data_IF_130022108366
#
_entry.id   IF_130022108366
#
_cell.length_a   1.000
_cell.length_b   1.000
_cell.length_c   1.000
_cell.angle_alpha   90.00
_cell.angle_beta   90.00
_cell.angle_gamma   90.00
#
_symmetry.space_group_name_H-M   'P 1'
#
loop_
_entity.id
_entity.type
_entity.pdbx_description
1 polymer ?
#
# COMPACT_ATOMS: atom_id res chain seq x y z
N UNK A 1 -10.86 -0.09 3.60
CA UNK A 1 -12.13 0.12 3.08
C UNK A 1 -12.42 -0.31 2.02
N UNK A 2 -13.33 -1.11 0.95
CA UNK A 2 -12.74 -0.93 -0.42
C UNK A 2 -14.04 -0.24 -1.15
N UNK A 3 -14.36 0.53 -1.56
CA UNK A 3 -15.36 1.41 -2.08
C UNK A 3 -15.44 1.37 -3.64
N UNK A 4 -16.43 -0.09 -3.93
CA UNK A 4 -16.76 -0.22 -5.35
C UNK A 4 -18.06 1.06 -6.30
N UNK A 5 -17.10 1.35 -7.55
CA UNK A 5 -17.87 2.17 -8.31
C UNK A 5 -18.09 3.46 -7.71
N UNK A 6 -16.92 4.04 -8.02
CA UNK A 6 -16.65 5.40 -7.16
C UNK A 6 -16.72 6.31 -8.26
N UNK A 7 -17.39 7.27 -8.31
CA UNK A 7 -17.42 8.76 -9.32
C UNK A 7 -15.97 8.85 -9.36
N UNK A 8 -14.96 9.43 -8.14
CA UNK A 8 -13.60 9.40 -8.25
C UNK A 8 -13.08 8.49 -8.80
N UNK A 9 -12.93 7.04 -8.95
CA UNK A 9 -12.48 6.04 -9.77
C UNK A 9 -12.41 5.85 -10.74
N UNK A 10 -14.13 6.40 -11.44
CA UNK A 10 -14.08 6.35 -13.20
C UNK A 10 -13.65 7.58 -13.65
N UNK A 11 -13.50 8.91 -13.33
CA UNK A 11 -12.81 10.06 -13.48
C UNK A 11 -11.12 10.13 -13.35
N UNK A 12 -10.57 9.09 -12.21
CA UNK A 12 -9.01 9.38 -12.09
C UNK A 12 -8.47 8.38 -13.19
N UNK A 13 -9.42 7.07 -12.99
CA UNK A 13 -8.63 5.48 -13.59
C UNK A 13 -8.90 6.30 -15.50
N UNK A 14 -10.18 7.17 -15.94
CA UNK A 14 -9.90 7.50 -17.02
C UNK A 14 -8.73 7.29 -17.77
N UNK A 15 -7.68 8.23 -17.14
CA UNK A 15 -6.35 9.16 -17.63
C UNK A 15 -5.55 8.32 -17.40
N UNK A 16 -5.15 7.44 -16.57
CA UNK A 16 -3.88 6.07 -16.31
C UNK A 16 -5.12 4.91 -15.92
N UNK A 17 -4.53 4.31 -17.18
CA UNK A 17 -4.66 2.77 -17.48
C UNK A 17 -4.38 1.76 -16.09
N UNK A 18 -4.77 1.91 -14.91
CA UNK A 18 -5.05 1.45 -13.47
C UNK A 18 -6.29 1.28 -13.40
N UNK A 19 -6.20 0.15 -12.75
CA UNK A 19 -7.41 -0.74 -12.53
C UNK A 19 -8.12 -0.27 -11.10
N UNK A 20 -7.06 0.00 -10.46
CA UNK A 20 -7.73 0.73 -8.79
C UNK A 20 -6.81 1.87 -8.52
N UNK A 21 -7.23 2.81 -7.26
CA UNK A 21 -6.03 3.66 -6.74
C UNK A 21 -6.44 3.41 -5.02
N UNK A 22 -5.62 3.53 -4.13
CA UNK A 22 -5.32 3.64 -3.05
C UNK A 22 -5.11 5.15 -2.96
N UNK A 23 -6.02 5.67 -1.66
CA UNK A 23 -6.14 7.20 -0.58
C UNK A 23 -6.42 6.72 0.95
N UNK A 24 -5.73 7.39 1.48
CA UNK A 24 -5.49 7.29 2.91
C UNK A 24 -6.62 5.81 3.27
N UNK A 25 -6.18 4.80 2.91
CA UNK A 25 -6.66 3.51 3.11
C UNK A 25 -7.51 2.93 2.22
N UNK A 26 -8.81 3.98 2.05
CA UNK A 26 -10.03 3.41 1.35
C UNK A 26 -9.10 3.38 0.07
N UNK A 27 -9.65 2.43 -0.77
CA UNK A 27 -9.36 1.40 -2.12
C UNK A 27 -10.54 2.21 -2.74
N UNK A 28 -10.57 2.58 -4.06
CA UNK A 28 -11.45 3.17 -4.78
C UNK A 28 -10.87 2.48 -6.25
N UNK A 29 -12.22 1.40 -6.43
CA UNK A 29 -12.05 0.41 -7.54
C UNK A 29 -13.41 1.16 -8.68
N UNK A 30 -12.73 0.60 -9.74
CA UNK A 30 -13.62 1.62 -10.87
C UNK A 30 -14.66 0.26 -11.35
N UNK A 31 -14.17 -1.15 -11.73
CA UNK A 31 -15.09 -2.10 -11.68
C UNK A 31 -15.92 -2.76 -10.18
N UNK A 32 -17.22 -3.00 -10.95
CA UNK A 32 -18.15 -3.67 -10.15
C UNK A 32 -17.51 -4.94 -9.34
N UNK A 33 -16.81 -5.88 -9.84
CA UNK A 33 -15.90 -6.86 -9.95
C UNK A 33 -14.55 -6.97 -10.14
N UNK A 34 -13.82 -7.12 -8.78
CA UNK A 34 -12.12 -7.39 -9.03
C UNK A 34 -11.72 -8.83 -9.30
N UNK A 35 -10.61 -8.88 -10.07
CA UNK A 35 -10.42 -10.61 -10.23
C UNK A 35 -9.96 -10.76 -8.50
N UNK A 36 -9.76 -12.58 -8.30
CA UNK A 36 -9.19 -12.85 -7.19
C UNK A 36 -8.15 -12.27 -6.93
N UNK A 37 -7.17 -12.38 -7.67
CA UNK A 37 -5.50 -11.72 -7.26
C UNK A 37 -5.76 -10.17 -7.34
N UNK A 38 -6.57 -9.27 -8.24
CA UNK A 38 -6.61 -7.67 -7.61
C UNK A 38 -7.15 -7.68 -6.39
N UNK A 39 -8.00 -8.28 -5.80
CA UNK A 39 -8.56 -8.35 -5.07
C UNK A 39 -7.70 -8.53 -3.42
N UNK A 40 -6.89 -9.51 -3.57
CA UNK A 40 -5.59 -9.74 -2.76
C UNK A 40 -4.49 -8.79 -2.94
N UNK A 41 -3.94 -8.16 -3.64
CA UNK A 41 -3.03 -7.16 -3.51
C UNK A 41 -3.49 -5.81 -3.16
N UNK A 42 -5.10 -6.19 -3.33
CA UNK A 42 -5.25 -4.43 -2.86
C UNK A 42 -5.97 -5.11 -0.94
N UNK A 43 -6.00 -5.79 -1.03
CA UNK A 43 -5.88 -5.72 0.60
C UNK A 43 -4.44 -6.11 1.49
N UNK A 44 -3.58 -6.47 0.31
CA UNK A 44 -2.05 -6.74 0.79
C UNK A 44 -1.74 -4.90 0.97
N UNK A 45 -1.96 -4.20 -0.24
CA UNK A 45 -1.86 -2.83 -0.13
C UNK A 45 -2.91 -1.87 1.09
N UNK A 46 -3.85 -2.81 1.73
CA UNK A 46 -4.68 -1.71 2.75
C UNK A 46 -4.17 -2.32 4.24
N UNK A 47 -4.23 -3.57 4.16
CA UNK A 47 -2.89 -4.39 5.48
C UNK A 47 -1.98 -3.50 5.49
N UNK A 48 -0.71 -3.49 4.26
CA UNK A 48 0.69 -2.31 4.96
C UNK A 48 0.39 -0.93 5.16
N UNK A 49 -0.70 -0.49 4.91
CA UNK A 49 -1.29 1.24 4.62
C UNK A 49 -1.59 1.30 6.53
N UNK A 50 -2.17 0.36 7.23
CA UNK A 50 -2.23 0.18 8.28
C UNK A 50 -1.33 0.22 9.35
N UNK A 51 -0.60 -1.00 9.06
CA UNK A 51 0.92 -0.84 9.38
C UNK A 51 1.59 0.35 9.66
N UNK A 52 1.95 1.07 8.68
CA UNK A 52 2.14 2.09 8.47
C UNK A 52 1.87 3.08 9.51
N UNK A 53 0.31 3.56 9.14
CA UNK A 53 -0.31 3.97 9.82
C UNK A 53 0.14 3.84 11.74
N UNK A 54 -0.33 2.91 11.86
CA UNK A 54 0.17 2.69 13.09
C UNK A 54 1.43 2.61 13.42
N UNK A 55 2.08 1.93 12.48
CA UNK A 55 3.54 2.98 13.18
C UNK A 55 4.23 4.02 13.35
N UNK A 56 3.57 4.89 12.40
CA UNK A 56 3.82 6.77 12.32
C UNK A 56 2.97 7.13 13.43
N UNK A 57 1.52 6.83 13.70
CA UNK A 57 0.73 6.92 14.64
C UNK A 57 1.50 7.39 16.06
N UNK A 58 1.97 6.65 16.69
CA UNK A 58 2.85 7.32 18.00
C UNK A 58 4.02 8.09 17.92
N UNK A 59 4.91 8.30 16.67
CA UNK A 59 5.41 9.21 16.50
C UNK A 59 4.76 10.90 15.82
N UNK A 60 3.94 10.50 15.23
CA UNK A 60 3.07 11.70 15.13
C UNK A 60 2.46 12.33 15.97
N UNK A 61 2.06 11.30 17.10
CA UNK A 61 0.99 11.66 18.79
C UNK A 61 1.95 12.84 18.89
N UNK A 62 3.21 12.31 19.09
CA UNK A 62 4.69 12.96 20.40
C UNK A 62 4.69 14.24 19.51
N UNK A 63 5.10 14.17 18.46
CA UNK A 63 5.56 15.36 17.62
C UNK A 63 4.05 16.52 17.69
N UNK A 64 2.71 16.27 17.33
CA UNK A 64 1.42 16.60 17.81
C UNK A 64 1.79 17.63 19.04
N UNK A 65 1.57 16.89 19.99
CA UNK A 65 1.94 17.13 21.17
C UNK A 65 2.57 17.98 21.45
N UNK A 66 3.89 18.03 21.04
CA UNK A 66 5.10 18.91 21.23
C UNK A 66 5.29 20.24 20.08
N UNK A 67 5.30 19.58 19.14
CA UNK A 67 5.24 20.53 17.93
C UNK A 67 3.83 21.56 17.76
N UNK A 68 2.73 20.55 16.91
CA UNK A 68 1.57 21.20 15.86
C UNK A 68 0.71 20.25 15.48
N UNK A 69 -0.42 20.32 15.79
CA UNK A 69 -1.66 19.01 15.46
C UNK A 69 -1.04 18.79 14.02
N UNK A 70 -1.09 19.98 12.84
CA UNK A 70 -0.46 19.46 11.61
C UNK A 70 0.43 18.39 11.39
N UNK A 71 1.42 17.41 12.78
CA UNK A 71 2.12 16.38 12.77
C UNK A 71 0.81 14.83 12.51
N UNK A 72 0.05 15.14 12.59
CA UNK A 72 -0.66 14.10 12.55
C UNK A 72 -1.13 13.79 10.69
N UNK A 73 -0.96 14.94 9.99
CA UNK A 73 -0.92 14.40 8.31
C UNK A 73 0.12 13.77 8.13
N UNK A 74 1.30 13.30 8.69
CA UNK A 74 2.55 12.39 8.51
C UNK A 74 1.77 10.99 8.67
N UNK A 75 1.13 10.76 10.14
CA UNK A 75 0.56 9.31 9.84
C UNK A 75 -0.14 9.44 8.94
N UNK A 76 -1.20 9.84 8.16
CA UNK A 76 -2.03 9.53 6.97
C UNK A 76 -1.07 9.25 6.01
N UNK A 77 0.19 10.46 5.65
CA UNK A 77 1.08 9.90 4.35
C UNK A 77 1.84 9.04 4.84
N UNK A 78 1.94 8.56 6.01
CA UNK A 78 3.59 7.50 5.94
C UNK A 78 3.70 6.57 5.45
N UNK A 79 2.50 5.66 4.74
CA UNK A 79 2.59 4.97 3.30
C UNK A 79 2.85 5.08 2.19
N UNK A 80 2.59 6.69 1.71
CA UNK A 80 2.55 7.21 0.42
C UNK A 80 4.01 7.79 0.78
N UNK A 81 4.75 8.60 2.22
CA UNK A 81 6.14 8.51 1.62
C UNK A 81 7.07 7.34 2.09
N UNK A 82 7.00 6.48 2.60
CA UNK A 82 7.67 5.28 2.51
C UNK A 82 8.22 4.85 1.08
N UNK A 83 6.54 4.90 0.25
CA UNK A 83 6.85 4.29 -0.60
C UNK A 83 7.23 5.03 -1.55
N UNK A 84 7.49 6.17 -1.33
CA UNK A 84 8.17 6.99 -2.44
C UNK A 84 9.65 6.96 -1.52
N UNK A 85 9.87 7.25 -0.76
CA UNK A 85 11.16 7.19 -0.44
C UNK A 85 11.89 6.17 -1.32
N UNK A 86 11.57 4.53 -0.68
CA UNK A 86 11.76 3.69 -1.29
C UNK A 86 12.23 3.80 -2.73
N UNK A 87 11.52 4.22 -3.41
CA UNK A 87 11.52 4.14 -4.73
C UNK A 87 11.91 5.52 -5.07
N UNK A 88 12.29 6.43 -4.77
CA UNK A 88 13.62 7.53 -4.98
C UNK A 88 14.86 6.61 -4.57
N UNK A 89 15.18 5.62 -3.78
CA UNK A 89 16.24 5.11 -3.43
C UNK A 89 16.71 3.87 -4.41
N UNK A 90 15.50 3.30 -4.92
CA UNK A 90 15.66 1.80 -5.35
C UNK A 90 14.42 1.86 -6.86
N UNK A 91 14.73 1.53 -7.84
CA UNK A 91 13.60 1.38 -8.74
C UNK A 91 12.85 0.51 -8.28
N UNK A 92 12.81 0.04 -6.98
CA UNK A 92 11.36 -0.84 -6.82
C UNK A 92 11.19 -0.30 -5.70
N UNK A 93 10.16 -0.91 -5.22
CA UNK A 93 8.93 -1.40 -4.27
C UNK A 93 9.19 -2.36 -3.52
N UNK A 94 9.41 -2.44 -2.23
CA UNK A 94 9.21 -3.43 -1.12
C UNK A 94 7.63 -3.76 -0.94
N UNK A 95 6.78 -3.10 -0.91
CA UNK A 95 5.53 -2.98 -0.77
C UNK A 95 4.73 -3.61 -2.24
N UNK A 96 5.22 -2.92 -3.58
CA UNK A 96 5.10 -3.76 -4.94
C UNK A 96 4.82 -5.02 -5.33
N UNK A 97 6.35 -5.48 -4.72
CA UNK A 97 6.85 -6.70 -4.91
C UNK A 97 6.20 -7.75 -3.71
N UNK A 98 6.15 -7.08 -2.46
CA UNK A 98 5.05 -7.93 -1.55
C UNK A 98 3.92 -8.55 -1.99
N UNK A 99 3.03 -7.39 -2.92
CA UNK A 99 1.65 -7.29 -3.28
C UNK A 99 1.76 -8.40 -4.19
N UNK A 100 2.54 -8.18 -5.49
CA UNK A 100 2.74 -8.89 -6.52
C UNK A 100 2.92 -10.91 -6.09
N UNK A 101 4.24 -10.91 -5.21
CA UNK A 101 4.23 -12.53 -4.60
C UNK A 101 3.18 -12.58 -4.09
N UNK A 102 1.93 -12.57 -3.41
CA UNK A 102 1.80 -13.19 -2.52
C UNK A 102 -0.44 -12.68 -3.13
N UNK A 103 0.04 -12.08 -4.41
CA UNK A 103 -1.53 -11.78 -5.04
C UNK A 103 -2.44 -13.19 -5.32
N UNK A 104 -1.64 -14.21 -5.49
CA UNK A 104 -1.98 -16.01 -5.86
C UNK A 104 -2.84 -16.47 -4.51
N UNK A 105 -1.89 -16.25 -3.50
CA UNK A 105 -2.53 -16.87 -2.17
C UNK A 105 -2.75 -15.96 -1.23
N UNK A 106 -4.34 -16.53 -1.78
CA UNK A 106 -6.02 -16.00 -0.70
C UNK A 106 -5.97 -16.84 1.16
N UNK A 107 -4.61 -17.24 1.16
CA UNK A 107 -4.58 -17.74 3.03
C UNK A 107 -3.19 -16.88 3.53
N UNK A 108 -2.63 -16.24 2.49
CA UNK A 108 -1.39 -15.07 2.67
C UNK A 108 -1.99 -14.60 3.97
N UNK A 109 -2.95 -13.41 3.87
CA UNK A 109 -3.32 -12.28 4.31
C UNK A 109 -3.34 -12.82 6.36
N UNK A 110 -3.50 -14.50 6.38
CA UNK A 110 -3.85 -15.06 7.70
C UNK A 110 -2.83 -15.90 8.42
N UNK A 111 -1.86 -16.12 7.58
CA UNK A 111 -0.28 -16.39 7.89
C UNK A 111 0.62 -15.45 8.12
N UNK A 112 0.72 -14.15 7.62
CA UNK A 112 1.01 -13.38 7.01
C UNK A 112 1.52 -12.25 9.11
N UNK A 113 2.79 -12.25 9.08
CA UNK A 113 3.24 -11.75 10.32
C UNK A 113 3.20 -9.94 10.11
N UNK A 114 2.53 -9.32 11.26
CA UNK A 114 2.83 -8.54 11.09
C UNK A 114 4.25 -7.42 10.58
N UNK A 115 3.93 -6.23 10.04
CA UNK A 115 5.17 -5.37 9.60
C UNK A 115 6.27 -6.25 8.48
N UNK A 116 5.54 -7.54 7.70
CA UNK A 116 6.75 -8.71 6.97
C UNK A 116 7.32 -7.54 5.54
N UNK A 117 7.14 -6.43 5.19
CA UNK A 117 7.56 -5.73 4.49
C UNK A 117 8.67 -4.87 4.78
N UNK A 118 8.81 -4.79 6.01
CA UNK A 118 10.03 -4.36 6.97
C UNK A 118 10.86 -4.99 6.92
N UNK A 119 11.04 -6.36 6.24
CA UNK A 119 12.19 -7.36 6.03
C UNK A 119 12.80 -6.92 4.99
N UNK A 120 12.32 -6.47 3.99
CA UNK A 120 12.44 -6.19 2.41
C UNK A 120 12.66 -4.74 1.94
N UNK A 121 12.41 -4.16 3.16
CA UNK A 121 12.15 -2.41 3.17
C UNK A 121 14.29 -2.02 3.45
N UNK A 122 14.11 -1.24 1.93
CA UNK A 122 15.45 -0.56 1.46
C UNK A 122 16.49 -1.49 1.43
N UNK A 123 16.55 -2.66 0.98
CA UNK A 123 17.19 -3.72 0.12
C UNK A 123 17.39 -3.35 -1.24
N UNK A 124 18.53 -3.37 -1.77
CA UNK A 124 19.43 -3.02 -2.77
C UNK A 124 18.43 -4.08 -3.80
N UNK A 125 18.35 -5.34 -4.08
CA UNK A 125 18.02 -6.28 -4.73
C UNK A 125 16.71 -6.84 -3.85
N UNK A 126 15.74 -6.83 -4.11
CA UNK A 126 14.75 -7.99 -4.51
C UNK A 126 14.07 -9.69 -4.64
N UNK A 127 14.36 -10.32 -3.72
CA UNK A 127 14.09 -11.70 -4.85
C UNK A 127 12.66 -12.02 -5.90
N UNK A 128 13.61 -12.18 -7.15
CA UNK A 128 12.58 -12.36 -8.44
C UNK A 128 11.37 -12.96 -7.95
N UNK A 129 10.48 -12.10 -8.46
CA UNK A 129 9.12 -12.26 -8.58
C UNK A 129 8.69 -13.49 -9.37
N UNK A 130 7.65 -14.22 -8.99
CA UNK A 130 7.32 -15.35 -10.30
C UNK A 130 6.57 -14.30 -11.62
N UNK A 131 6.41 -13.24 -11.44
CA UNK A 131 5.50 -12.63 -11.76
C UNK A 131 6.34 -11.49 -12.57
N UNK A 132 7.59 -11.30 -12.30
CA UNK A 132 8.70 -10.19 -13.33
C UNK A 132 9.04 -10.69 -14.31
N UNK A 133 8.35 -11.91 -15.33
CA UNK A 133 8.54 -12.39 -16.57
C UNK A 133 7.65 -11.61 -17.14
N UNK A 134 7.52 -10.58 -17.64
CA UNK A 134 7.06 -10.17 -18.76
C UNK A 134 7.60 -8.69 -19.34
#
# INVERSE_FOLDING_TARGET
MIIYNSLLAKTFLNRKKRHYFMIFGCCFTRFKYLEGWEEMELQIHARQYTECFFLALLPALVLSVWLSWWWMLLAFMSYHLLYWLERWFGHHSSFDWEALEHCSDALYLRKRKSRAWMKWYGKKSLPPSEWEDD
#
